data_IF_416419955336
#
_entry.id   IF_416419955336
#
_cell.length_a   1.000
_cell.length_b   1.000
_cell.length_c   1.000
_cell.angle_alpha   90.00
_cell.angle_beta   90.00
_cell.angle_gamma   90.00
#
_symmetry.space_group_name_H-M   'P 1'
#
loop_
_entity.id
_entity.type
_entity.pdbx_description
1 polymer ?
#
# COMPACT_ATOMS: atom_id res chain seq x y z
N UNK A 1 45.94 -46.60 39.70
CA UNK A 1 44.80 -45.34 39.80
C UNK A 1 44.86 -44.23 38.45
N UNK A 2 43.54 -44.87 38.23
CA UNK A 2 42.67 -44.58 37.18
C UNK A 2 41.98 -43.22 37.19
N UNK A 3 42.12 -42.20 36.86
CA UNK A 3 41.69 -40.65 36.97
C UNK A 3 41.35 -40.60 35.60
N UNK A 4 39.49 -40.71 35.78
CA UNK A 4 38.36 -40.33 34.81
C UNK A 4 38.34 -38.38 34.55
N UNK A 5 39.08 -38.16 33.39
CA UNK A 5 38.85 -36.76 32.97
C UNK A 5 37.07 -36.82 32.19
N UNK A 6 36.03 -36.02 33.04
CA UNK A 6 34.73 -35.47 32.15
C UNK A 6 35.22 -34.62 31.24
N UNK A 7 34.35 -34.59 30.34
CA UNK A 7 34.60 -33.82 29.07
C UNK A 7 32.97 -33.08 29.07
N UNK A 8 32.82 -31.43 29.87
CA UNK A 8 31.71 -31.20 30.25
C UNK A 8 31.25 -30.51 28.33
N UNK A 9 30.68 -30.89 27.82
CA UNK A 9 29.99 -30.59 25.91
C UNK A 9 29.40 -29.33 26.52
N UNK A 10 29.75 -28.08 26.26
CA UNK A 10 28.57 -27.25 26.59
C UNK A 10 28.59 -26.71 25.27
N UNK A 11 26.08 -27.20 24.98
CA UNK A 11 25.67 -27.09 23.71
C UNK A 11 25.32 -25.84 23.79
N UNK A 12 25.99 -24.59 22.79
CA UNK A 12 25.51 -23.67 22.47
C UNK A 12 24.49 -23.70 21.61
N UNK A 13 23.45 -23.88 22.34
CA UNK A 13 21.84 -23.27 21.50
C UNK A 13 21.45 -22.08 20.58
N UNK A 14 21.69 -21.99 19.39
CA UNK A 14 22.05 -20.66 18.56
C UNK A 14 20.44 -20.92 18.42
N UNK A 15 19.44 -19.86 18.93
CA UNK A 15 17.82 -19.57 19.05
C UNK A 15 18.40 -18.71 17.55
N UNK A 16 18.28 -19.45 16.36
CA UNK A 16 18.30 -18.24 14.89
C UNK A 16 16.38 -18.36 14.86
N UNK A 17 15.95 -17.24 15.10
CA UNK A 17 14.99 -16.49 15.55
C UNK A 17 14.75 -16.06 13.99
N UNK A 18 14.38 -17.34 13.43
CA UNK A 18 13.76 -17.02 12.13
C UNK A 18 12.92 -15.75 11.82
N UNK A 19 13.32 -14.65 11.12
CA UNK A 19 12.43 -13.44 11.00
C UNK A 19 11.03 -14.19 10.22
N UNK A 20 9.79 -13.94 10.44
CA UNK A 20 9.06 -14.12 10.08
C UNK A 20 8.50 -12.76 9.01
N UNK A 21 9.12 -13.14 7.95
CA UNK A 21 9.03 -12.63 6.57
C UNK A 21 7.04 -12.73 6.41
N UNK A 22 6.42 -11.81 6.50
CA UNK A 22 5.34 -11.75 6.23
C UNK A 22 4.48 -10.31 5.60
N UNK A 23 3.47 -10.08 5.08
CA UNK A 23 2.55 -9.56 4.60
C UNK A 23 1.37 -9.29 5.66
N UNK A 24 1.09 -8.24 6.12
CA UNK A 24 0.23 -7.95 7.14
C UNK A 24 -0.70 -6.53 6.52
N UNK A 25 -1.68 -6.90 6.47
CA UNK A 25 -2.59 -5.59 6.27
C UNK A 25 -2.86 -5.00 7.27
N UNK A 26 -2.30 -3.10 6.96
CA UNK A 26 -2.37 -2.06 8.01
C UNK A 26 -3.77 -1.66 8.46
N UNK A 27 -3.86 -1.41 9.30
CA UNK A 27 -5.25 -0.55 10.00
C UNK A 27 -5.40 0.86 9.57
N UNK A 28 -6.11 0.72 8.41
CA UNK A 28 -6.39 2.12 7.41
C UNK A 28 -7.86 2.85 7.35
N UNK A 29 -8.84 2.44 9.03
CA UNK A 29 -9.94 2.34 8.82
C UNK A 29 -10.11 4.15 9.11
N UNK A 30 -9.16 5.42 9.05
CA UNK A 30 -9.04 6.55 9.28
C UNK A 30 -8.61 7.33 7.58
N UNK A 31 -8.10 6.50 7.08
CA UNK A 31 -7.86 7.00 5.58
C UNK A 31 -9.33 7.00 4.62
N UNK A 32 -9.19 8.30 4.20
CA UNK A 32 -11.08 8.76 3.18
C UNK A 32 -10.27 9.60 2.38
N UNK A 33 -11.37 9.68 1.14
CA UNK A 33 -11.57 10.50 -0.09
C UNK A 33 -12.37 11.53 0.44
N UNK A 34 -11.77 12.53 -0.50
CA UNK A 34 -12.04 13.83 -0.18
C UNK A 34 -12.53 14.38 -2.15
N UNK A 35 -13.73 14.40 -2.63
CA UNK A 35 -14.65 14.18 -2.15
C UNK A 35 -15.31 12.63 -1.51
N UNK A 36 -16.01 12.16 -0.95
CA UNK A 36 -16.34 10.68 -0.62
C UNK A 36 -17.01 10.28 -1.98
N UNK A 37 -17.65 11.08 -3.02
CA UNK A 37 -18.24 10.59 -3.54
C UNK A 37 -17.93 11.36 -5.03
N UNK A 38 -16.71 10.65 -6.11
CA UNK A 38 -16.19 11.13 -7.21
C UNK A 38 -16.93 11.17 -8.17
N UNK A 39 -17.34 11.91 -9.28
CA UNK A 39 -18.30 11.62 -10.39
C UNK A 39 -16.72 11.39 -11.52
N UNK A 40 -16.54 10.20 -12.48
CA UNK A 40 -16.02 9.96 -13.26
C UNK A 40 -16.34 11.37 -14.63
N UNK A 41 -15.42 11.62 -15.48
CA UNK A 41 -15.88 12.65 -16.40
C UNK A 41 -15.50 12.16 -17.62
N UNK A 42 -15.75 12.26 -18.56
CA UNK A 42 -15.23 11.72 -19.99
C UNK A 42 -13.94 12.89 -20.37
N UNK A 43 -12.73 12.48 -20.89
CA UNK A 43 -11.65 12.92 -21.35
C UNK A 43 -12.16 13.59 -22.73
N UNK A 44 -11.58 15.11 -23.05
CA UNK A 44 -11.80 15.32 -24.32
C UNK A 44 -11.16 14.86 -24.82
N UNK A 45 -11.65 14.46 -26.16
CA UNK A 45 -10.08 13.34 -27.07
C UNK A 45 -9.58 14.93 -27.86
N UNK A 46 -7.97 14.31 -27.55
CA UNK A 46 -7.13 14.90 -27.77
C UNK A 46 -6.23 14.23 -28.94
N UNK A 47 -6.07 14.98 -30.19
CA UNK A 47 -5.80 14.03 -31.20
C UNK A 47 -4.45 13.53 -31.20
N UNK A 48 -4.43 12.22 -31.14
CA UNK A 48 -3.13 11.67 -30.82
C UNK A 48 -3.24 10.90 -29.79
N UNK A 49 -3.96 10.69 -28.99
CA UNK A 49 -4.57 10.01 -27.96
C UNK A 49 -5.64 9.05 -28.35
N UNK A 50 -5.10 7.73 -27.69
CA UNK A 50 -5.47 6.43 -28.10
C UNK A 50 -6.56 6.17 -27.77
N UNK A 51 -6.65 7.06 -26.25
CA UNK A 51 -7.69 6.40 -25.00
C UNK A 51 -8.57 7.44 -24.78
N UNK A 52 -9.58 7.09 -25.18
CA UNK A 52 -10.78 7.63 -24.72
C UNK A 52 -11.20 6.78 -23.27
N UNK A 53 -11.30 7.63 -22.45
CA UNK A 53 -11.69 6.82 -21.13
C UNK A 53 -12.46 8.10 -20.21
N UNK A 54 -12.91 7.48 -18.99
CA UNK A 54 -13.20 8.63 -17.89
C UNK A 54 -12.04 9.11 -17.21
N UNK A 55 -11.93 10.26 -16.34
CA UNK A 55 -10.74 10.50 -15.24
C UNK A 55 -11.79 11.33 -14.31
N UNK A 56 -11.14 11.49 -13.33
CA UNK A 56 -11.27 12.41 -11.90
C UNK A 56 -10.10 12.43 -11.19
N UNK A 57 -10.60 13.11 -10.34
CA UNK A 57 -9.17 13.95 -9.34
C UNK A 57 -9.65 13.99 -7.86
N UNK A 58 -9.01 12.98 -6.91
CA UNK A 58 -9.41 12.79 -5.25
C UNK A 58 -8.18 13.13 -4.74
N UNK A 59 -8.96 14.06 -3.33
CA UNK A 59 -7.62 13.74 -2.39
C UNK A 59 -7.66 12.64 -1.25
N UNK A 60 -6.72 12.07 -1.02
CA UNK A 60 -6.99 10.77 -0.16
C UNK A 60 -6.26 11.21 1.23
N UNK A 61 -6.56 11.33 2.14
CA UNK A 61 -5.79 11.67 3.69
C UNK A 61 -5.74 10.39 3.70
N UNK A 62 -4.49 10.29 3.56
CA UNK A 62 -4.11 8.71 4.26
C UNK A 62 -3.67 8.88 5.99
N UNK A 63 -4.21 7.81 6.62
CA UNK A 63 -3.90 7.76 7.94
C UNK A 63 -3.90 6.39 8.19
N UNK A 64 -3.17 5.78 8.47
CA UNK A 64 -2.39 4.41 8.87
C UNK A 64 -2.31 4.18 10.04
N UNK A 65 -2.61 2.86 10.93
CA UNK A 65 -2.51 2.52 12.21
C UNK A 65 -1.12 2.19 11.91
N UNK A 66 -0.29 2.46 12.91
CA UNK A 66 1.57 1.62 12.81
C UNK A 66 1.99 1.53 13.97
N UNK A 67 1.20 1.77 15.32
CA UNK A 67 1.21 1.61 16.70
C UNK A 67 2.19 0.14 16.73
N UNK A 68 1.62 -1.03 16.52
CA UNK A 68 1.54 -2.39 16.57
C UNK A 68 3.41 -2.53 15.79
N UNK A 69 3.83 -1.78 14.78
CA UNK A 69 5.25 -2.15 13.73
C UNK A 69 6.04 -0.90 14.49
N UNK A 70 5.98 -0.10 15.50
CA UNK A 70 6.72 1.11 15.48
C UNK A 70 8.31 0.54 16.31
N UNK A 71 9.38 0.99 15.47
CA UNK A 71 10.66 0.15 15.46
C UNK A 71 10.96 -0.84 14.71
N UNK A 72 10.07 -0.89 14.02
CA UNK A 72 10.16 -2.19 12.66
C UNK A 72 10.89 -1.16 11.28
N UNK A 73 11.63 -1.45 10.68
CA UNK A 73 11.82 -1.63 9.35
C UNK A 73 11.14 -2.70 8.02
N UNK A 74 10.79 -1.84 7.33
CA UNK A 74 9.70 -2.30 6.59
C UNK A 74 9.24 -1.89 5.17
N UNK A 75 8.35 -2.27 4.37
CA UNK A 75 8.08 -1.87 2.97
C UNK A 75 6.16 -1.78 3.16
N UNK A 76 6.14 -0.44 2.47
CA UNK A 76 4.66 -0.51 2.58
C UNK A 76 3.88 -0.27 1.48
N UNK A 77 2.90 -1.10 1.07
CA UNK A 77 2.45 -1.19 -0.36
C UNK A 77 0.68 -0.12 -0.18
N UNK A 78 0.59 0.38 -1.20
CA UNK A 78 -0.49 0.60 -1.18
C UNK A 78 -1.40 -0.49 -2.67
N UNK A 79 -2.24 -1.39 -1.78
CA UNK A 79 -2.98 -2.16 -2.59
C UNK A 79 -4.13 -1.54 -3.28
N UNK A 80 -4.29 -1.93 -4.51
CA UNK A 80 -5.58 -1.46 -5.31
C UNK A 80 -6.97 -3.03 -5.68
N UNK A 81 -7.78 -3.33 -4.71
CA UNK A 81 -8.35 -4.18 -5.24
C UNK A 81 -8.29 -4.26 -6.67
N UNK A 82 -8.54 -5.79 -7.46
CA UNK A 82 -9.00 -5.98 -8.47
C UNK A 82 -10.45 -5.96 -8.53
N UNK A 83 -11.01 -4.97 -9.55
CA UNK A 83 -12.56 -5.08 -9.82
C UNK A 83 -12.83 -5.42 -11.04
N UNK A 84 -13.81 -6.57 -11.36
CA UNK A 84 -13.61 -7.44 -12.42
C UNK A 84 -14.62 -6.87 -13.44
N UNK A 85 -14.82 -5.75 -13.66
CA UNK A 85 -15.38 -5.15 -14.59
C UNK A 85 -14.95 -3.87 -14.82
N UNK A 86 -14.34 -3.33 -14.28
CA UNK A 86 -13.37 -2.49 -15.08
C UNK A 86 -12.24 -1.80 -14.53
N UNK A 87 -10.64 -2.23 -15.90
CA UNK A 87 -9.67 -1.68 -15.54
C UNK A 87 -9.16 -0.23 -14.70
N UNK A 88 -9.12 0.00 -13.77
CA UNK A 88 -9.23 1.11 -13.13
C UNK A 88 -7.39 1.44 -13.04
N UNK A 89 -7.00 2.44 -13.59
CA UNK A 89 -5.25 3.61 -13.26
C UNK A 89 -5.53 4.41 -12.26
N UNK A 90 -4.61 4.61 -11.40
CA UNK A 90 -4.58 5.56 -10.44
C UNK A 90 -3.31 5.82 -10.07
N UNK A 91 -3.20 7.29 -10.82
CA UNK A 91 -1.36 8.04 -10.52
C UNK A 91 -1.46 8.88 -9.42
N UNK A 92 -0.98 9.48 -8.03
CA UNK A 92 -0.73 10.01 -7.18
C UNK A 92 0.79 10.98 -7.28
N UNK A 93 0.62 12.02 -6.64
CA UNK A 93 1.37 12.76 -6.02
C UNK A 93 1.22 12.88 -4.35
N UNK A 94 2.31 13.32 -3.89
CA UNK A 94 2.09 13.42 -2.13
C UNK A 94 2.46 14.45 -1.46
N UNK A 95 1.98 15.11 -0.62
CA UNK A 95 2.84 16.06 0.04
C UNK A 95 3.70 15.84 0.80
N UNK A 96 3.78 14.87 1.70
CA UNK A 96 4.02 14.47 2.93
C UNK A 96 5.45 12.87 2.71
N UNK A 97 5.25 12.17 3.50
CA UNK A 97 6.10 11.48 3.79
C UNK A 97 6.17 9.86 2.66
N UNK A 98 5.19 9.90 2.18
CA UNK A 98 4.65 8.29 1.05
C UNK A 98 5.07 9.01 -0.15
N UNK A 99 5.41 7.58 -1.37
CA UNK A 99 5.56 8.22 -2.65
C UNK A 99 4.97 8.47 -3.61
N UNK A 100 5.56 9.04 -4.24
CA UNK A 100 4.39 9.68 -5.65
C UNK A 100 4.34 8.14 -6.26
N UNK A 101 3.55 7.84 -7.03
CA UNK A 101 3.88 6.24 -7.86
C UNK A 101 2.52 6.01 -8.57
N UNK A 102 1.99 5.25 -9.59
CA UNK A 102 0.58 4.64 -10.24
C UNK A 102 0.15 3.04 -10.25
N UNK A 103 -0.85 3.12 -9.47
CA UNK A 103 -1.02 1.53 -9.43
C UNK A 103 -2.40 1.32 -10.47
N UNK A 104 -2.64 -0.35 -10.50
CA UNK A 104 -3.49 -0.68 -11.23
C UNK A 104 -4.47 -1.49 -10.45
N UNK A 105 -5.41 -1.79 -11.12
CA UNK A 105 -6.67 -2.86 -10.40
C UNK A 105 -6.06 -3.88 -10.44
N UNK A 106 -5.99 -4.44 -9.01
CA UNK A 106 -5.25 -5.47 -8.75
C UNK A 106 -3.78 -5.63 -8.37
N UNK A 107 -3.04 -4.38 -8.45
CA UNK A 107 -1.81 -4.48 -8.14
C UNK A 107 -1.32 -3.90 -6.67
N UNK A 108 0.13 -3.82 -7.03
CA UNK A 108 0.17 -3.34 -5.56
C UNK A 108 1.64 -2.22 -5.88
N UNK A 109 1.46 -1.08 -4.97
CA UNK A 109 3.02 -0.60 -5.37
C UNK A 109 3.60 0.14 -4.04
N UNK A 110 4.76 0.12 -4.02
CA UNK A 110 5.50 0.70 -2.93
C UNK A 110 5.26 2.03 -2.96
N UNK A 111 4.51 2.57 -1.38
CA UNK A 111 4.47 3.76 -0.95
C UNK A 111 5.15 4.37 0.35
N UNK A 112 5.76 3.68 1.38
CA UNK A 112 7.35 3.84 2.21
C UNK A 112 8.09 2.86 2.37
N UNK A 113 9.19 3.25 2.96
CA UNK A 113 10.11 1.82 3.24
C UNK A 113 10.74 2.47 4.17
N UNK A 114 11.34 1.86 4.86
CA UNK A 114 12.29 1.96 6.46
C UNK A 114 11.30 1.78 7.86
N UNK A 115 12.07 2.57 8.83
CA UNK A 115 11.52 1.78 10.20
C UNK A 115 10.54 3.05 10.35
N UNK A 116 9.58 2.48 10.56
CA UNK A 116 7.99 3.09 11.45
C UNK A 116 8.77 3.27 12.65
N UNK A 117 8.79 5.40 12.94
CA UNK A 117 9.15 5.53 14.10
C UNK A 117 7.77 6.74 14.89
N UNK A 118 6.65 6.39 14.38
CA UNK A 118 5.25 7.09 14.66
C UNK A 118 4.08 6.12 15.09
N UNK A 119 3.20 6.34 15.55
CA UNK A 119 2.04 5.68 15.65
C UNK A 119 0.85 6.10 14.76
N UNK A 120 1.29 6.78 14.12
CA UNK A 120 0.48 6.78 12.66
C UNK A 120 1.75 7.30 11.53
N UNK A 121 1.16 7.09 10.33
CA UNK A 121 1.59 7.01 9.02
C UNK A 121 0.74 7.99 8.32
N UNK A 122 0.66 9.46 8.17
CA UNK A 122 -0.17 10.14 7.49
C UNK A 122 0.51 10.46 6.40
N UNK A 123 -0.50 10.91 5.84
CA UNK A 123 -0.32 11.68 4.12
C UNK A 123 -1.26 12.38 3.87
N UNK A 124 -1.23 13.19 2.47
CA UNK A 124 -1.92 13.74 1.88
C UNK A 124 -1.86 13.54 0.17
N UNK A 125 -2.58 12.73 -0.67
CA UNK A 125 -2.60 12.06 -2.01
C UNK A 125 -3.40 13.10 -2.67
N UNK A 126 -2.96 13.52 -4.19
CA UNK A 126 -3.65 13.88 -4.73
C UNK A 126 -3.44 13.08 -5.76
N UNK A 127 -4.71 12.73 -6.14
CA UNK A 127 -4.80 10.74 -7.46
C UNK A 127 -5.77 11.12 -8.20
N UNK A 128 -5.08 10.74 -9.13
CA UNK A 128 -5.92 10.84 -10.85
C UNK A 128 -5.98 9.68 -11.29
N UNK A 129 -7.43 9.28 -11.19
CA UNK A 129 -8.31 8.01 -11.99
C UNK A 129 -8.77 8.27 -13.15
N UNK A 130 -7.76 6.53 -13.33
CA UNK A 130 -8.60 6.50 -15.04
C UNK A 130 -9.71 4.96 -15.31
N UNK A 131 -10.09 5.27 -15.53
CA UNK A 131 -11.02 4.23 -16.17
C UNK A 131 -10.52 4.00 -17.61
N UNK A 132 -10.45 2.66 -18.29
CA UNK A 132 -9.89 2.46 -19.62
C UNK A 132 -11.25 1.93 -20.44
N UNK A 133 -12.50 1.87 -19.83
CA UNK A 133 -13.79 1.24 -19.98
C UNK A 133 -14.66 1.96 -20.05
N UNK A 134 -15.93 1.80 -20.86
CA UNK A 134 -16.46 2.66 -21.22
C UNK A 134 -18.10 2.53 -20.05
N UNK A 135 -17.76 3.21 -18.95
CA UNK A 135 -18.31 3.17 -18.08
C UNK A 135 -19.72 3.60 -18.02
N UNK A 136 -20.90 2.92 -18.00
CA UNK A 136 -22.32 3.09 -17.82
C UNK A 136 -22.88 3.25 -16.54
N UNK A 137 -22.87 3.98 -15.26
CA UNK A 137 -23.68 4.34 -15.08
C UNK A 137 -23.86 3.69 -13.49
N UNK A 138 -22.67 3.36 -12.93
CA UNK A 138 -22.55 2.96 -11.36
C UNK A 138 -21.64 3.57 -10.65
N UNK A 139 -22.27 4.29 -9.69
CA UNK A 139 -21.12 4.33 -8.54
C UNK A 139 -20.13 3.73 -8.11
N UNK A 140 -18.99 3.89 -8.01
CA UNK A 140 -17.79 2.64 -7.52
C UNK A 140 -17.49 3.09 -6.67
N UNK A 141 -16.65 2.61 -5.20
CA UNK A 141 -16.12 2.94 -4.65
C UNK A 141 -15.02 2.70 -4.79
N UNK A 142 -13.75 3.25 -4.55
CA UNK A 142 -12.33 3.12 -4.56
C UNK A 142 -11.36 2.14 -3.90
N UNK A 143 -11.83 0.89 -3.76
CA UNK A 143 -11.02 -0.03 -2.75
C UNK A 143 -9.46 -0.12 -2.70
N UNK A 144 -9.31 0.49 -1.96
CA UNK A 144 -7.85 0.11 -1.84
C UNK A 144 -7.59 -0.20 -0.18
N UNK A 145 -6.13 -0.59 -0.10
CA UNK A 145 -5.84 -0.80 1.59
C UNK A 145 -4.16 -0.76 1.18
N UNK A 146 -3.91 -0.98 2.70
CA UNK A 146 -2.41 -0.76 2.80
C UNK A 146 -1.44 -1.79 3.82
N UNK A 147 -0.95 -2.66 2.98
CA UNK A 147 0.18 -3.35 3.84
C UNK A 147 0.90 -3.35 4.22
N UNK A 148 1.71 -4.19 4.86
CA UNK A 148 3.11 -3.86 5.51
C UNK A 148 3.80 -5.42 5.27
N UNK A 149 5.13 -4.90 4.26
CA UNK A 149 6.23 -6.18 4.75
C UNK A 149 7.45 -6.34 5.39
N UNK A 150 7.61 -6.79 6.39
CA UNK A 150 8.52 -6.94 7.27
C UNK A 150 9.68 -7.69 6.21
N UNK A 151 11.40 -7.76 6.37
CA UNK A 151 11.92 -8.39 6.28
C UNK A 151 12.22 -9.66 6.52
#
# INVERSE_FOLDING_TARGET
MTGRAAAIALALLVWSSAGQTGTVRLDDTLTHTVPANVQMQWRPFVRGERDAGMEAWVRVNVRIDTREWMGRSGQVYLVLDSDDTSAMEAEWTTEGRLLAGRIRSGERTLVYWGTLTTATLDDQLVMRLRSLSDWRGSTRRLNFHFEFDTP
#
